data_IF_410203857049
#
_entry.id   IF_410203857049
#
_cell.length_a   1.000
_cell.length_b   1.000
_cell.length_c   1.000
_cell.angle_alpha   90.00
_cell.angle_beta   90.00
_cell.angle_gamma   90.00
#
_symmetry.space_group_name_H-M   'P 1'
#
loop_
_entity.id
_entity.type
_entity.pdbx_description
1 polymer ?
#
# COMPACT_ATOMS: atom_id res chain seq x y z
N UNK A 1 -23.03 -6.35 -4.08
CA UNK A 1 -22.40 -5.33 -2.97
C UNK A 1 -21.85 -4.22 -4.01
N UNK A 2 -21.57 -3.49 -3.29
CA UNK A 2 -21.39 -1.76 -4.69
C UNK A 2 -20.09 -1.73 -4.15
N UNK A 3 -19.72 -1.32 -5.75
CA UNK A 3 -18.26 -1.04 -5.99
C UNK A 3 -17.62 0.26 -5.25
N UNK A 4 -16.24 -0.07 -4.71
CA UNK A 4 -15.16 0.70 -4.22
C UNK A 4 -14.86 1.43 -5.25
N UNK A 5 -15.11 2.74 -4.98
CA UNK A 5 -14.16 4.12 -5.72
C UNK A 5 -12.67 3.92 -5.26
N UNK A 6 -12.06 3.55 -5.60
CA UNK A 6 -10.19 3.63 -5.01
C UNK A 6 -9.76 5.25 -5.56
N UNK A 7 -8.93 5.62 -4.91
CA UNK A 7 -7.94 7.46 -5.54
C UNK A 7 -6.57 6.91 -4.97
N UNK A 8 -5.93 6.77 -6.04
CA UNK A 8 -4.57 6.67 -5.74
C UNK A 8 -3.43 8.25 -5.87
N UNK A 9 -3.03 8.38 -4.96
CA UNK A 9 -2.44 9.62 -4.72
C UNK A 9 -0.39 9.20 -5.32
N UNK A 10 -0.39 9.74 -6.62
CA UNK A 10 1.27 9.52 -6.99
C UNK A 10 1.58 10.91 -6.56
N UNK A 11 2.60 10.80 -5.35
CA UNK A 11 3.43 12.29 -5.09
C UNK A 11 4.32 12.11 -4.25
N UNK A 12 5.23 13.21 -4.80
CA UNK A 12 7.06 13.06 -3.92
C UNK A 12 7.10 13.47 -2.48
N UNK A 13 5.98 13.97 -2.78
CA UNK A 13 6.04 14.94 -0.75
C UNK A 13 6.88 15.90 -0.95
N UNK A 14 6.81 15.95 0.29
CA UNK A 14 8.36 17.11 0.73
C UNK A 14 9.19 15.85 1.91
N UNK A 15 10.31 15.38 1.92
CA UNK A 15 10.82 14.82 2.60
C UNK A 15 11.57 15.47 3.68
N UNK A 16 11.25 14.92 5.17
CA UNK A 16 11.35 15.66 6.40
C UNK A 16 9.96 16.51 6.79
N UNK A 17 9.29 16.77 6.12
CA UNK A 17 8.23 17.93 6.30
C UNK A 17 6.96 17.32 6.87
N UNK A 18 6.61 16.51 7.26
CA UNK A 18 5.31 15.77 8.00
C UNK A 18 4.37 16.50 7.81
N UNK A 19 4.26 18.12 8.18
CA UNK A 19 3.13 18.60 8.32
C UNK A 19 2.66 19.26 7.02
N UNK A 20 3.76 19.55 6.03
CA UNK A 20 3.15 19.72 4.79
C UNK A 20 2.73 18.31 3.94
N UNK A 21 3.19 17.13 4.46
CA UNK A 21 2.47 15.96 3.50
C UNK A 21 1.51 15.55 4.27
N UNK A 22 0.56 15.58 5.19
CA UNK A 22 -0.05 16.12 5.83
C UNK A 22 -1.48 16.66 5.28
N UNK A 23 -1.13 18.47 4.89
CA UNK A 23 -1.67 19.16 4.22
C UNK A 23 -2.05 18.50 2.40
N UNK A 24 -1.16 17.80 2.10
CA UNK A 24 -1.46 17.05 0.41
C UNK A 24 -2.20 16.01 0.70
N UNK A 25 -2.17 15.09 1.74
CA UNK A 25 -2.65 14.41 2.12
C UNK A 25 -4.98 14.61 2.43
N UNK A 26 -4.83 15.47 2.93
CA UNK A 26 -5.88 16.07 3.44
C UNK A 26 -6.45 16.93 2.52
N UNK A 27 -5.82 17.54 1.39
CA UNK A 27 -6.38 18.08 -0.06
C UNK A 27 -6.48 16.71 -0.91
N UNK A 28 -6.03 16.04 -0.51
CA UNK A 28 -5.71 14.80 -2.09
C UNK A 28 -7.16 13.91 -1.10
N UNK A 29 -7.62 13.55 -0.02
CA UNK A 29 -8.64 12.96 0.47
C UNK A 29 -9.65 14.01 -0.16
N UNK A 30 -10.07 15.21 0.51
CA UNK A 30 -11.09 16.07 0.57
C UNK A 30 -11.60 15.88 -1.46
N UNK A 31 -10.65 15.83 -2.30
CA UNK A 31 -10.49 16.05 -3.85
C UNK A 31 -10.88 14.42 -4.35
N UNK A 32 -11.02 13.49 -3.73
CA UNK A 32 -11.13 12.02 -3.50
C UNK A 32 -12.25 11.81 -3.32
N UNK A 33 -12.66 11.89 -2.04
CA UNK A 33 -13.71 11.82 -1.04
C UNK A 33 -15.19 12.77 -2.39
N UNK A 34 -14.93 14.33 -2.75
CA UNK A 34 -15.71 14.78 -3.57
C UNK A 34 -16.37 14.64 -4.61
N UNK A 35 -15.39 13.49 -5.25
CA UNK A 35 -15.60 12.50 -6.65
C UNK A 35 -15.88 11.36 -6.11
N UNK A 36 -16.70 10.92 -5.14
CA UNK A 36 -17.34 9.38 -4.82
C UNK A 36 -16.15 8.31 -4.31
N UNK A 37 -15.31 8.61 -3.94
CA UNK A 37 -13.95 8.13 -3.79
C UNK A 37 -14.44 7.50 -2.10
N UNK A 38 -13.87 6.00 -1.77
CA UNK A 38 -14.29 5.65 -0.22
C UNK A 38 -12.76 5.09 0.29
N UNK A 39 -11.93 5.41 -0.85
CA UNK A 39 -10.42 4.94 -0.44
C UNK A 39 -9.75 5.81 -1.03
N UNK A 40 -8.82 6.29 -0.50
CA UNK A 40 -7.09 7.44 -0.76
C UNK A 40 -6.44 6.12 -0.02
N UNK A 41 -5.34 6.02 -1.11
CA UNK A 41 -3.80 5.39 -0.91
C UNK A 41 -2.82 6.26 -1.08
N UNK A 42 -1.72 6.50 -0.03
CA UNK A 42 -0.50 7.22 -0.64
C UNK A 42 0.26 6.17 -0.27
N UNK A 43 1.69 6.53 -1.36
CA UNK A 43 2.81 5.64 -1.35
C UNK A 43 3.60 5.49 -0.02
N UNK A 44 4.61 4.82 -0.11
CA UNK A 44 5.27 4.28 0.92
C UNK A 44 6.28 5.33 1.58
N UNK A 45 6.08 5.55 2.70
CA UNK A 45 6.82 6.74 3.47
C UNK A 45 6.16 7.98 3.22
N UNK A 46 5.01 7.72 2.76
CA UNK A 46 4.61 9.55 2.28
C UNK A 46 4.67 10.35 3.38
N UNK A 47 4.14 10.31 4.87
CA UNK A 47 4.63 11.28 5.98
C UNK A 47 5.78 11.87 5.40
N UNK A 48 6.78 11.07 5.62
CA UNK A 48 8.32 11.54 5.99
C UNK A 48 9.33 11.63 4.61
N UNK A 49 9.10 11.16 3.96
CA UNK A 49 10.38 10.75 2.70
C UNK A 49 10.62 9.59 2.75
N UNK A 50 11.09 8.60 1.90
CA UNK A 50 12.13 7.87 1.63
C UNK A 50 13.40 7.76 2.37
N UNK A 51 14.18 8.43 1.66
CA UNK A 51 15.46 8.91 1.38
C UNK A 51 15.93 10.04 2.47
N UNK A 52 15.66 9.91 4.00
CA UNK A 52 15.93 11.10 5.05
C UNK A 52 16.87 10.33 6.01
N UNK A 53 17.76 9.12 5.63
CA UNK A 53 18.99 8.74 6.79
C UNK A 53 18.04 9.14 8.14
N UNK A 54 18.72 9.26 8.79
CA UNK A 54 18.55 9.39 10.14
C UNK A 54 17.44 9.98 10.70
N UNK A 55 17.17 10.82 10.02
CA UNK A 55 15.60 11.60 10.16
C UNK A 55 14.22 10.16 10.26
N UNK A 56 14.72 8.41 9.72
CA UNK A 56 13.50 8.13 9.58
C UNK A 56 13.45 7.89 11.53
N UNK A 57 15.29 7.96 12.52
CA UNK A 57 14.29 7.69 13.54
C UNK A 57 13.87 9.25 14.58
N UNK A 58 14.29 10.07 13.99
CA UNK A 58 13.81 11.46 14.71
C UNK A 58 12.18 11.71 14.68
N UNK A 59 11.63 11.05 13.23
CA UNK A 59 10.27 11.47 12.68
C UNK A 59 9.40 10.10 13.17
N UNK A 60 9.66 9.12 13.63
CA UNK A 60 9.05 7.88 13.94
C UNK A 60 8.25 8.09 15.20
N UNK A 61 6.64 7.47 14.73
CA UNK A 61 6.09 7.70 15.39
C UNK A 61 5.32 6.47 15.86
N UNK A 62 4.70 6.23 16.97
CA UNK A 62 3.83 4.83 17.11
C UNK A 62 2.91 4.66 16.97
N UNK A 63 2.30 3.69 16.16
CA UNK A 63 1.34 3.60 15.37
C UNK A 63 -0.15 4.44 15.57
N UNK A 64 -0.22 5.12 16.87
CA UNK A 64 -0.83 5.61 17.97
C UNK A 64 -0.80 6.85 18.00
N UNK A 65 0.10 7.64 17.22
CA UNK A 65 0.64 8.67 17.19
C UNK A 65 0.14 9.91 16.47
N UNK A 66 1.08 11.24 16.68
CA UNK A 66 0.23 12.22 16.49
C UNK A 66 -0.19 12.32 15.07
N UNK A 67 0.76 11.66 14.09
CA UNK A 67 -0.17 11.93 13.21
C UNK A 67 -1.24 11.03 12.54
N UNK A 68 -0.97 9.69 12.81
CA UNK A 68 -2.28 8.88 13.20
C UNK A 68 -3.20 9.17 13.66
N UNK A 69 -3.78 10.39 14.60
CA UNK A 69 -4.92 11.01 15.21
C UNK A 69 -5.11 12.20 14.21
N UNK A 70 -3.75 12.81 13.31
CA UNK A 70 -4.53 13.48 12.80
C UNK A 70 -5.25 13.26 11.12
N UNK A 71 -4.52 11.79 10.67
CA UNK A 71 -5.05 11.07 9.91
C UNK A 71 -6.40 10.52 9.96
N UNK A 72 -6.78 10.14 11.51
CA UNK A 72 -7.95 9.86 11.60
C UNK A 72 -9.16 10.98 11.34
N UNK A 73 -8.45 12.06 11.95
CA UNK A 73 -9.58 13.45 11.72
C UNK A 73 -9.97 13.77 10.49
N UNK A 74 -9.07 13.87 9.50
CA UNK A 74 -9.17 13.83 8.15
C UNK A 74 -9.77 12.78 7.54
N UNK A 75 -9.27 11.20 7.58
CA UNK A 75 -10.81 10.46 7.00
C UNK A 75 -12.16 10.43 7.24
N UNK A 76 -12.02 10.72 8.78
CA UNK A 76 -13.74 11.26 9.47
C UNK A 76 -13.95 12.60 9.20
N UNK A 77 -13.40 13.24 8.60
CA UNK A 77 -13.98 14.84 8.23
C UNK A 77 -14.65 14.55 6.21
N UNK A 78 -13.73 13.81 5.68
CA UNK A 78 -14.28 13.33 4.36
C UNK A 78 -14.60 12.45 4.18
N UNK A 79 -14.97 11.41 5.25
CA UNK A 79 -15.90 10.29 4.79
C UNK A 79 -15.38 8.77 4.15
N UNK A 80 -13.83 9.20 4.39
CA UNK A 80 -12.82 8.19 3.18
C UNK A 80 -12.02 7.45 3.94
N UNK A 81 -11.70 6.27 3.59
CA UNK A 81 -10.50 5.22 4.53
C UNK A 81 -8.94 5.74 3.89
N UNK A 82 -8.67 6.03 4.64
CA UNK A 82 -7.09 6.64 4.10
C UNK A 82 -5.91 5.30 4.22
N UNK A 83 -5.22 5.04 3.26
CA UNK A 83 -3.98 3.89 3.48
C UNK A 83 -2.97 5.32 3.51
N UNK A 84 -2.13 5.31 4.35
CA UNK A 84 -0.40 5.81 4.00
C UNK A 84 0.53 5.40 5.17
N UNK A 85 1.48 5.36 4.16
CA UNK A 85 3.34 4.95 4.34
C UNK A 85 3.51 5.98 5.67
N UNK A 86 4.04 5.22 6.77
CA UNK A 86 5.15 5.68 7.55
C UNK A 86 6.52 4.88 8.48
N UNK A 87 7.33 5.83 9.16
CA UNK A 87 8.01 5.03 10.24
C UNK A 87 7.79 4.70 10.94
N UNK A 88 7.45 3.33 11.44
CA UNK A 88 6.99 3.67 13.16
C UNK A 88 7.71 3.35 13.92
N UNK A 89 7.45 3.64 15.17
CA UNK A 89 8.16 3.54 15.82
C UNK A 89 7.54 1.87 17.40
N UNK A 90 8.24 1.03 17.36
CA UNK A 90 7.68 -0.18 17.98
C UNK A 90 7.37 0.33 19.72
N UNK A 91 6.09 -0.05 19.78
CA UNK A 91 5.51 0.31 21.50
C UNK A 91 6.50 0.22 22.22
N UNK A 92 6.70 0.43 23.43
CA UNK A 92 7.48 0.67 24.64
C UNK A 92 7.18 -0.59 25.43
N UNK A 93 6.25 -1.47 25.07
CA UNK A 93 6.02 -2.84 25.62
C UNK A 93 6.46 -4.02 24.43
N UNK A 94 6.84 -3.43 23.75
CA UNK A 94 7.59 -4.71 22.78
C UNK A 94 9.15 -5.32 22.87
N UNK A 95 9.72 -6.11 22.50
CA UNK A 95 10.37 -6.82 22.69
C UNK A 95 11.78 -6.30 22.32
N UNK A 96 11.24 -5.26 21.03
CA UNK A 96 12.66 -4.65 20.56
C UNK A 96 12.29 -3.04 20.90
N UNK A 97 11.70 -2.16 21.59
CA UNK A 97 10.89 -1.16 21.93
C UNK A 97 11.96 0.11 21.40
N UNK A 98 13.57 0.05 20.40
CA UNK A 98 14.16 0.94 19.79
C UNK A 98 14.10 0.51 18.20
N UNK A 99 13.31 -0.64 18.02
CA UNK A 99 12.75 -0.75 16.42
C UNK A 99 11.75 0.16 15.59
N UNK A 100 12.55 0.55 14.83
CA UNK A 100 11.74 1.34 14.04
C UNK A 100 11.32 0.44 12.31
N UNK A 101 9.97 0.41 11.88
CA UNK A 101 9.67 -0.45 10.97
C UNK A 101 9.05 0.42 9.78
N UNK A 102 9.19 -0.01 8.47
CA UNK A 102 8.85 0.88 7.40
C UNK A 102 6.88 0.06 7.19
N UNK A 103 6.63 0.61 7.54
CA UNK A 103 4.88 0.82 7.97
C UNK A 103 3.78 0.83 7.03
N UNK A 104 2.74 0.89 6.56
CA UNK A 104 1.31 1.51 6.28
C UNK A 104 0.40 0.98 7.06
N UNK A 105 -0.43 2.06 6.96
CA UNK A 105 -1.98 2.27 8.03
C UNK A 105 -2.93 2.21 7.11
N UNK A 106 -4.03 1.74 7.89
CA UNK A 106 -5.21 1.80 6.90
C UNK A 106 -6.01 2.32 7.99
N UNK A 107 -6.45 3.78 8.06
CA UNK A 107 -7.58 4.13 8.58
C UNK A 107 -8.79 4.27 7.95
N UNK A 108 -10.04 3.85 8.25
CA UNK A 108 -10.90 3.69 7.92
C UNK A 108 -11.92 4.82 7.77
N UNK A 109 -13.45 5.24 7.65
CA UNK A 109 -14.02 6.06 6.98
C UNK A 109 -14.76 7.15 8.37
N UNK A 110 -14.54 6.36 9.63
CA UNK A 110 -14.94 7.00 10.74
C UNK A 110 -14.00 7.33 11.90
N UNK A 111 -12.58 7.25 11.22
CA UNK A 111 -11.35 7.34 12.08
C UNK A 111 -10.89 6.19 12.82
N UNK A 112 -10.98 5.31 12.49
CA UNK A 112 -10.79 3.66 13.24
C UNK A 112 -9.45 3.65 12.47
N UNK A 113 -8.60 3.02 13.07
CA UNK A 113 -7.77 1.88 12.67
C UNK A 113 -7.96 0.11 12.53
N UNK A 114 -8.09 0.31 11.11
CA UNK A 114 -8.34 -0.90 10.15
C UNK A 114 -7.38 -1.61 10.20
N UNK A 115 -5.98 -1.58 10.13
CA UNK A 115 -4.76 -2.01 9.72
C UNK A 115 -3.73 -1.59 9.83
N UNK A 116 -2.56 -2.16 10.68
CA UNK A 116 -1.06 -1.71 10.59
C UNK A 116 -0.03 -2.62 10.15
N UNK A 117 0.18 -2.35 9.05
CA UNK A 117 1.59 -3.54 8.11
C UNK A 117 3.05 -2.69 8.61
N UNK A 118 3.94 -4.00 8.96
CA UNK A 118 5.20 -3.64 8.97
C UNK A 118 5.93 -4.48 7.81
N UNK A 119 6.59 -3.91 6.97
CA UNK A 119 7.45 -4.28 5.79
C UNK A 119 7.97 -5.56 5.97
N UNK A 120 8.18 -6.60 5.43
CA UNK A 120 8.47 -8.19 5.83
C UNK A 120 9.89 -8.22 4.95
N UNK A 121 10.21 -7.52 3.55
CA UNK A 121 11.36 -7.58 3.02
C UNK A 121 11.67 -6.44 2.59
N UNK A 122 12.79 -6.11 3.05
CA UNK A 122 13.59 -5.23 3.06
C UNK A 122 14.07 -4.98 2.00
N UNK A 123 14.68 -3.59 1.80
CA UNK A 123 14.89 -3.68 -0.24
C UNK A 123 16.32 -3.05 0.50
N UNK A 124 17.62 -3.62 -0.67
CA UNK A 124 18.47 -3.03 -0.30
C UNK A 124 19.35 -2.80 0.97
N UNK A 125 20.86 -2.75 0.82
CA UNK A 125 21.26 -2.32 2.04
C UNK A 125 20.54 -1.04 2.79
N UNK A 126 20.00 0.18 1.84
CA UNK A 126 19.57 1.03 2.72
C UNK A 126 18.41 0.96 3.72
N UNK A 127 17.31 0.40 3.25
CA UNK A 127 16.42 -0.03 4.42
C UNK A 127 16.64 -0.79 5.46
N UNK A 128 17.59 -1.73 5.14
CA UNK A 128 18.30 -2.93 6.39
C UNK A 128 19.12 -2.03 7.24
N UNK A 129 19.76 -0.43 6.95
CA UNK A 129 20.32 0.47 7.65
C UNK A 129 19.08 0.61 8.83
N UNK A 130 17.78 1.01 8.21
CA UNK A 130 17.42 1.93 8.96
C UNK A 130 15.69 1.35 9.73
N UNK A 131 15.36 0.03 9.19
CA UNK A 131 14.26 -0.09 9.48
C UNK A 131 14.82 -2.15 9.92
N UNK A 132 13.49 -2.24 11.10
CA UNK A 132 13.67 -3.73 11.29
C UNK A 132 12.62 -4.65 10.47
N UNK A 133 12.67 -5.37 9.67
CA UNK A 133 11.66 -6.45 9.00
C UNK A 133 10.69 -6.67 9.75
N UNK A 134 9.58 -6.58 9.37
CA UNK A 134 8.04 -6.90 10.53
C UNK A 134 7.96 -8.98 9.81
N UNK A 135 7.22 -9.33 11.11
CA UNK A 135 7.04 -10.57 10.83
C UNK A 135 5.73 -10.86 10.26
N UNK A 136 4.79 -10.28 10.47
CA UNK A 136 3.59 -10.56 10.11
C UNK A 136 3.11 -10.48 8.07
N UNK A 137 3.45 -11.55 7.35
CA UNK A 137 3.07 -11.90 5.89
C UNK A 137 1.75 -11.16 5.24
N UNK A 138 0.77 -11.42 6.14
CA UNK A 138 -0.96 -11.07 5.87
C UNK A 138 -1.38 -10.65 6.67
N UNK A 139 -1.26 -9.03 6.50
CA UNK A 139 -2.53 -7.78 6.96
C UNK A 139 -3.59 -7.53 6.77
N UNK A 140 -4.79 -7.61 6.78
CA UNK A 140 -6.14 -7.54 6.39
C UNK A 140 -6.96 -6.56 7.15
N UNK A 141 -8.36 -6.20 6.27
CA UNK A 141 -9.11 -5.15 7.05
C UNK A 141 -10.03 -5.85 5.95
N UNK A 142 -11.50 -5.27 6.36
CA UNK A 142 -12.53 -4.91 5.52
C UNK A 142 -13.18 -3.89 5.73
N UNK A 143 -13.40 -3.61 3.99
CA UNK A 143 -13.86 -2.14 3.76
C UNK A 143 -14.74 -1.98 2.65
N UNK A 144 -16.00 -1.45 2.53
CA UNK A 144 -17.09 -1.20 2.28
C UNK A 144 -17.50 -2.81 0.89
N UNK A 145 -17.45 -4.05 1.77
CA UNK A 145 -17.68 -5.55 1.77
C UNK A 145 -16.50 -6.29 0.64
N UNK A 146 -15.55 -5.64 0.79
CA UNK A 146 -14.27 -6.23 0.83
C UNK A 146 -13.28 -6.37 1.38
N UNK A 147 -12.29 -7.70 1.33
CA UNK A 147 -11.47 -7.53 2.08
C UNK A 147 -10.35 -7.55 2.00
N UNK A 148 -9.42 -6.13 2.55
CA UNK A 148 -8.60 -5.35 1.81
C UNK A 148 -7.15 -6.08 2.57
N UNK A 149 -5.85 -6.38 1.77
CA UNK A 149 -4.97 -6.86 2.25
C UNK A 149 -4.04 -5.56 1.92
N UNK A 150 -2.81 -5.23 2.77
CA UNK A 150 -1.71 -4.56 2.60
C UNK A 150 -0.42 -4.98 2.32
N UNK A 151 0.75 -4.70 1.27
CA UNK A 151 1.83 -4.71 1.87
C UNK A 151 2.57 -3.73 1.53
N UNK A 152 4.09 -4.28 1.09
CA UNK A 152 4.46 -2.43 0.77
C UNK A 152 5.83 -3.16 0.16
N UNK A 153 5.46 -2.46 -1.26
CA UNK A 153 7.18 -2.06 -2.19
C UNK A 153 7.02 -3.78 -2.39
N UNK A 154 8.50 -3.64 -1.95
CA UNK A 154 9.43 -4.89 -2.17
C UNK A 154 8.66 -6.59 -1.96
N UNK A 155 7.59 -6.38 -1.12
CA UNK A 155 7.03 -7.45 -0.65
C UNK A 155 5.97 -8.21 -1.89
N UNK A 156 5.55 -7.14 -2.70
CA UNK A 156 5.05 -7.28 -3.54
C UNK A 156 5.80 -8.54 -5.33
N UNK A 157 7.31 -8.07 -5.26
CA UNK A 157 7.94 -8.79 -6.33
C UNK A 157 7.91 -10.41 -5.52
N UNK A 158 7.66 -11.08 -4.49
CA UNK A 158 7.72 -12.54 -3.95
C UNK A 158 6.45 -12.60 -4.24
N UNK A 159 6.35 -13.70 -4.93
CA UNK A 159 4.90 -14.69 -6.00
C UNK A 159 4.62 -14.76 -4.25
N UNK A 160 5.33 -15.65 -3.60
CA UNK A 160 4.52 -16.26 -2.19
C UNK A 160 4.43 -15.48 -1.56
N UNK A 161 4.21 -14.66 -1.48
CA UNK A 161 3.90 -13.07 -0.56
C UNK A 161 2.36 -12.91 -0.49
N UNK A 162 2.29 -12.55 -2.34
CA UNK A 162 1.28 -12.09 -2.88
C UNK A 162 0.09 -13.42 -3.34
N UNK A 163 0.46 -14.60 -3.07
CA UNK A 163 -0.16 -15.82 -3.24
C UNK A 163 -0.80 -16.22 -1.96
N UNK A 164 0.14 -16.16 -0.57
CA UNK A 164 -0.40 -15.76 0.75
C UNK A 164 -1.64 -14.96 1.17
N UNK A 165 -1.84 -13.65 1.10
CA UNK A 165 -2.86 -12.83 0.67
C UNK A 165 -4.12 -13.40 -0.03
N UNK A 166 -4.00 -14.02 -1.21
CA UNK A 166 -4.91 -14.20 -2.04
C UNK A 166 -5.69 -15.25 -1.41
N UNK A 167 -4.67 -16.40 -1.21
CA UNK A 167 -5.22 -17.92 -0.16
C UNK A 167 -6.03 -17.37 1.24
N UNK A 168 -5.53 -16.26 1.96
CA UNK A 168 -6.53 -15.56 2.83
C UNK A 168 -7.72 -15.11 2.12
N UNK A 169 -7.97 -14.76 1.13
CA UNK A 169 -9.25 -13.82 0.66
C UNK A 169 -9.52 -12.38 0.19
N UNK A 170 -7.98 -12.09 0.41
CA UNK A 170 -7.77 -10.77 -0.32
C UNK A 170 -8.71 -10.76 -1.71
N UNK A 171 -9.71 -9.27 -1.50
CA UNK A 171 -10.10 -8.90 -3.17
C UNK A 171 -9.23 -7.74 -3.24
N UNK A 172 -9.19 -7.18 -2.75
CA UNK A 172 -7.78 -5.87 -2.79
C UNK A 172 -6.85 -5.54 -2.17
N UNK A 173 -5.28 -5.99 -2.68
CA UNK A 173 -4.63 -5.56 -2.53
C UNK A 173 -3.69 -4.38 -2.41
N UNK A 174 -3.59 -3.53 -1.35
CA UNK A 174 -2.96 -2.01 -1.43
C UNK A 174 -1.18 -2.39 -1.05
N UNK A 175 -0.74 -1.56 -1.99
CA UNK A 175 1.12 -1.81 -2.24
C UNK A 175 1.46 -0.34 -2.15
N UNK A 176 1.52 0.32 -0.91
CA UNK A 176 2.34 1.77 -0.79
C UNK A 176 3.66 1.30 -1.27
N UNK A 177 4.39 2.31 -2.12
CA UNK A 177 5.53 1.85 -2.86
C UNK A 177 6.56 2.88 -2.76
N UNK A 178 7.75 2.97 -3.35
CA UNK A 178 9.04 4.38 -3.58
C UNK A 178 9.70 3.51 -4.46
N UNK A 179 9.08 2.84 -5.86
CA UNK A 179 10.37 1.89 -6.73
C UNK A 179 11.16 3.04 -7.50
N UNK A 180 11.43 2.66 -7.56
CA UNK A 180 13.16 3.82 -8.52
C UNK A 180 13.19 3.04 -9.50
N UNK A 181 14.16 3.78 -10.31
CA UNK A 181 14.84 3.55 -12.04
C UNK A 181 15.98 2.80 -11.51
N UNK A 182 16.56 1.59 -12.23
CA UNK A 182 15.62 1.53 -13.46
C UNK A 182 14.33 -0.12 -13.22
N UNK A 183 13.73 0.15 -12.26
CA UNK A 183 12.88 -1.26 -12.13
C UNK A 183 11.42 -0.77 -12.05
N UNK A 184 11.13 -0.03 -13.54
CA UNK A 184 9.60 -0.01 -13.81
C UNK A 184 8.95 -1.10 -14.58
N UNK A 185 9.91 -2.10 -14.58
CA UNK A 185 9.38 -3.56 -15.14
C UNK A 185 8.15 -3.96 -14.11
N UNK A 186 8.82 -3.25 -13.11
CA UNK A 186 7.36 -4.07 -11.83
C UNK A 186 6.30 -3.32 -11.84
N UNK A 187 6.11 -1.80 -11.95
CA UNK A 187 5.27 -1.36 -12.38
C UNK A 187 4.04 -2.04 -13.55
N UNK A 188 4.87 -2.29 -14.80
CA UNK A 188 4.67 -1.84 -16.30
C UNK A 188 4.32 -4.10 -16.11
N UNK A 189 4.85 -4.76 -15.49
CA UNK A 189 4.46 -6.21 -16.02
C UNK A 189 4.04 -6.90 -14.46
N UNK A 190 5.02 -6.88 -13.77
CA UNK A 190 4.88 -7.70 -12.31
C UNK A 190 3.41 -7.50 -12.06
N UNK A 191 3.11 -6.34 -11.60
CA UNK A 191 1.76 -5.57 -11.28
C UNK A 191 0.64 -6.50 -11.67
N UNK A 192 0.57 -6.51 -12.92
CA UNK A 192 -1.05 -6.86 -13.84
C UNK A 192 -0.87 -8.86 -13.46
N UNK A 193 0.58 -9.27 -13.74
CA UNK A 193 0.23 -10.63 -13.43
C UNK A 193 0.55 -10.80 -11.98
N UNK A 194 0.69 -10.75 -10.99
CA UNK A 194 0.68 -10.69 -9.67
C UNK A 194 -1.14 -10.67 -9.02
N UNK A 195 -1.92 -9.56 -9.66
CA UNK A 195 -3.27 -9.28 -10.09
C UNK A 195 -4.13 -10.72 -10.93
N UNK A 196 -3.64 -11.25 -11.85
CA UNK A 196 -4.57 -12.37 -12.77
C UNK A 196 -3.97 -13.70 -12.19
N UNK A 197 -3.01 -14.14 -11.55
CA UNK A 197 -2.71 -14.87 -11.09
C UNK A 197 -2.87 -15.49 -9.84
N UNK A 198 -3.55 -14.39 -9.14
CA UNK A 198 -4.10 -14.56 -7.56
C UNK A 198 -5.32 -13.69 -7.92
N UNK A 199 -6.07 -13.64 -8.84
CA UNK A 199 -7.31 -13.49 -9.07
C UNK A 199 -8.03 -12.29 -7.97
N UNK A 200 -7.25 -11.34 -7.67
CA UNK A 200 -7.55 -10.30 -7.01
C UNK A 200 -7.25 -8.90 -7.71
N UNK A 201 -7.85 -7.57 -7.14
CA UNK A 201 -7.15 -6.42 -7.51
C UNK A 201 -6.08 -5.94 -6.72
N UNK A 202 -5.18 -5.47 -7.73
CA UNK A 202 -4.07 -5.25 -6.97
C UNK A 202 -3.78 -3.54 -6.65
N UNK A 203 -3.54 -2.71 -6.30
CA UNK A 203 -3.15 -1.24 -6.17
C UNK A 203 -2.42 -0.65 -5.90
N UNK A 204 -1.07 -0.33 -6.77
CA UNK A 204 0.46 -0.23 -7.03
C UNK A 204 0.50 1.44 -6.72
N UNK A 205 0.83 1.89 -5.41
CA UNK A 205 0.81 3.57 -5.20
C UNK A 205 2.16 3.69 -5.20
N UNK A 206 2.78 4.23 -5.98
CA UNK A 206 4.34 4.56 -6.23
C UNK A 206 4.85 6.10 -6.09
N UNK A 207 5.65 6.99 -5.50
CA UNK A 207 6.27 8.12 -5.23
C UNK A 207 6.93 8.78 -6.90
N UNK A 208 6.74 9.39 -7.13
CA UNK A 208 7.61 10.33 -8.10
C UNK A 208 8.61 11.39 -7.44
N UNK A 209 9.66 11.59 -8.35
CA UNK A 209 10.60 13.25 -8.25
C UNK A 209 11.49 12.35 -7.67
N UNK A 210 12.53 12.77 -7.02
CA UNK A 210 13.82 12.30 -6.60
C UNK A 210 13.97 12.94 -5.24
N UNK A 211 14.83 11.33 -4.33
CA UNK A 211 15.29 11.93 -3.22
C UNK A 211 16.84 11.11 -2.77
N UNK A 212 17.50 12.12 -2.52
CA UNK A 212 18.90 11.57 -2.27
C UNK A 212 19.42 10.90 -3.88
N UNK A 213 20.19 9.95 -4.19
CA UNK A 213 20.09 9.12 -5.12
C UNK A 213 19.04 8.52 -6.06
N UNK A 214 17.95 8.44 -5.05
CA UNK A 214 16.70 7.79 -5.98
C UNK A 214 15.80 8.83 -6.41
N UNK A 215 15.77 7.96 -7.68
CA UNK A 215 14.38 8.67 -8.33
C UNK A 215 13.83 8.10 -9.08
N UNK A 216 12.36 7.92 -8.39
CA UNK A 216 11.37 7.21 -8.59
C UNK A 216 10.23 7.33 -10.12
N UNK A 217 9.83 6.22 -10.36
CA UNK A 217 9.27 5.59 -11.94
C UNK A 217 7.74 6.37 -11.78
N UNK A 218 7.23 6.59 -11.17
CA UNK A 218 5.63 6.92 -10.72
C UNK A 218 4.79 5.49 -11.46
N UNK A 219 4.27 6.04 -12.27
CA UNK A 219 3.09 4.55 -12.82
C UNK A 219 2.13 3.95 -12.00
N UNK A 220 2.21 4.43 -10.60
CA UNK A 220 0.92 4.69 -10.26
C UNK A 220 -0.42 3.59 -10.51
N UNK A 221 -0.69 2.38 -10.42
CA UNK A 221 -1.69 1.70 -11.62
C UNK A 221 -2.67 0.86 -10.28
N UNK A 222 -4.54 0.85 -10.81
CA UNK A 222 -4.53 -0.57 -10.26
C UNK A 222 -4.75 -1.40 -11.52
N UNK A 223 -4.32 -2.76 -11.18
CA UNK A 223 -4.67 -3.74 -12.03
C UNK A 223 -5.80 -4.48 -11.51
N UNK A 224 -6.82 -5.30 -12.45
CA UNK A 224 -7.80 -6.47 -12.19
C UNK A 224 -7.59 -7.85 -12.01
N UNK A 225 -8.06 -8.95 -11.41
CA UNK A 225 -8.05 -10.01 -11.71
C UNK A 225 -7.56 -10.51 -13.22
N UNK A 226 -8.17 -10.01 -14.34
CA UNK A 226 -8.02 -10.19 -15.76
C UNK A 226 -6.68 -9.85 -16.07
N UNK A 227 -5.77 -9.20 -15.26
CA UNK A 227 -4.20 -8.64 -15.63
C UNK A 227 -4.68 -7.32 -16.47
N UNK A 228 -6.12 -6.73 -16.33
CA UNK A 228 -6.41 -5.46 -17.09
C UNK A 228 -5.69 -4.17 -16.05
N UNK A 229 -5.14 -3.55 -16.94
CA UNK A 229 -4.56 -2.04 -15.57
C UNK A 229 -5.87 -1.31 -15.70
N UNK A 230 -6.68 -0.96 -14.83
CA UNK A 230 -8.09 -0.41 -14.95
C UNK A 230 -7.58 1.27 -14.88
N UNK A 231 -6.61 2.00 -14.26
CA UNK A 231 -6.13 3.15 -14.38
C UNK A 231 -4.80 2.77 -14.54
N UNK A 232 -3.99 4.06 -14.88
CA UNK A 232 -1.97 4.50 -14.53
C UNK A 232 -1.76 5.68 -14.59
N UNK A 233 -1.19 6.07 -13.38
CA UNK A 233 -0.43 7.49 -13.56
C UNK A 233 0.95 7.12 -14.39
N UNK A 234 0.93 8.71 -14.92
CA UNK A 234 2.58 8.97 -15.48
C UNK A 234 3.85 8.94 -15.07
N UNK A 235 4.40 10.21 -14.97
CA UNK A 235 5.48 10.27 -14.09
C UNK A 235 5.79 11.44 -13.59
N UNK A 236 4.65 12.04 -13.04
CA UNK A 236 4.54 13.45 -12.62
C UNK A 236 3.50 13.12 -11.46
N UNK A 237 3.23 14.32 -10.27
CA UNK A 237 2.10 14.02 -9.36
C UNK A 237 0.83 13.97 -10.03
N UNK A 238 0.50 12.92 -9.68
CA UNK A 238 -1.39 12.23 -9.89
C UNK A 238 -2.18 12.55 -8.84
N UNK A 239 -3.37 12.52 -9.31
CA UNK A 239 -4.41 11.67 -8.47
C UNK A 239 -5.30 11.09 -9.44
N UNK A 240 -5.17 9.39 -9.52
CA UNK A 240 -5.88 8.65 -10.44
C UNK A 240 -7.11 7.69 -9.57
N UNK A 241 -7.76 7.58 -10.23
CA UNK A 241 -8.72 6.72 -9.65
C UNK A 241 -9.40 5.40 -10.59
N UNK A 242 -9.93 4.50 -9.58
CA UNK A 242 -10.19 3.18 -10.00
C UNK A 242 -11.49 2.55 -9.35
N UNK A 243 -12.23 2.22 -10.14
CA UNK A 243 -13.67 0.91 -9.55
C UNK A 243 -12.72 -0.58 -8.93
N UNK A 244 -12.87 -1.01 -8.09
CA UNK A 244 -13.07 -2.14 -7.26
C UNK A 244 -14.22 -2.63 -7.40
N UNK A 245 -14.78 -3.60 -8.53
CA UNK A 245 -15.97 -4.13 -8.92
C UNK A 245 -16.04 -5.72 -8.35
N UNK A 246 -16.67 -5.91 -6.76
CA UNK A 246 -16.48 -7.23 -6.23
C UNK A 246 -17.33 -8.38 -7.71
N UNK A 247 -18.47 -8.03 -8.22
CA UNK A 247 -19.31 -9.02 -9.27
C UNK A 247 -18.56 -9.59 -10.06
N UNK A 248 -17.29 -8.50 -10.74
CA UNK A 248 -16.80 -8.79 -11.91
C UNK A 248 -15.30 -9.59 -11.25
N UNK A 249 -14.85 -9.36 -9.70
CA UNK A 249 -14.22 -10.18 -8.93
C UNK A 249 -14.44 -11.29 -9.25
N UNK A 250 -15.92 -11.57 -8.71
CA UNK A 250 -16.29 -12.78 -8.39
C UNK A 250 -16.88 -13.92 -9.70
N UNK A 251 -16.68 -13.01 -10.83
CA UNK A 251 -17.05 -14.03 -12.14
C UNK A 251 -15.74 -14.49 -12.46
N UNK A 252 -14.51 -13.66 -12.62
CA UNK A 252 -13.06 -13.71 -12.81
C UNK A 252 -12.55 -15.18 -11.98
N UNK A 253 -13.20 -15.44 -10.50
CA UNK A 253 -12.44 -16.31 -10.06
C UNK A 253 -13.51 -17.69 -10.27
N UNK A 254 -14.53 -17.61 -10.91
CA UNK A 254 -14.98 -18.72 -11.48
C UNK A 254 -14.49 -19.01 -12.82
N UNK A 255 -14.38 -18.43 -13.52
CA UNK A 255 -14.18 -18.44 -14.69
C UNK A 255 -12.67 -19.06 -15.10
N UNK A 256 -11.68 -18.39 -13.88
CA UNK A 256 -10.61 -18.85 -13.79
C UNK A 256 -9.96 -18.97 -12.74
N UNK A 257 -10.26 -20.49 -12.02
CA UNK A 257 -10.11 -20.57 -10.91
C UNK A 257 -8.88 -21.50 -10.19
N UNK A 258 -7.44 -20.79 -10.69
CA UNK A 258 -6.42 -20.81 -10.44
C UNK A 258 -6.20 -21.09 -9.05
N UNK A 259 -6.96 -20.69 -7.83
CA UNK A 259 -6.61 -21.01 -6.49
C UNK A 259 -6.97 -22.16 -6.31
N UNK A 260 -7.99 -22.65 -6.81
CA UNK A 260 -8.63 -23.88 -6.57
C UNK A 260 -8.27 -25.04 -7.28
N UNK A 261 -7.47 -24.64 -8.33
CA UNK A 261 -6.41 -25.91 -8.90
C UNK A 261 -5.01 -26.43 -8.86
N UNK A 262 -4.50 -25.40 -7.52
CA UNK A 262 -3.39 -25.26 -7.57
C UNK A 262 -3.49 -26.91 -6.38
N UNK A 263 -2.29 -27.29 -6.23
CA UNK A 263 -1.58 -28.79 -6.10
C UNK A 263 -0.67 -28.32 -5.07
N UNK A 264 -1.07 -28.07 -3.55
CA UNK A 264 -0.32 -27.51 -2.55
C UNK A 264 0.56 -28.80 -2.02
N UNK A 265 0.34 -30.07 -2.29
CA UNK A 265 1.03 -31.20 -2.22
C UNK A 265 2.47 -31.16 -2.78
N UNK A 266 2.13 -30.54 -4.31
CA UNK A 266 3.76 -30.25 -5.07
C UNK A 266 4.41 -29.43 -4.98
N UNK A 267 4.37 -28.15 -3.73
CA UNK A 267 4.85 -27.18 -3.44
C UNK A 267 5.57 -27.28 -2.29
N UNK A 268 5.55 -27.90 -1.39
CA UNK A 268 6.38 -28.60 -0.28
C UNK A 268 8.01 -27.77 -0.28
N UNK A 269 9.26 -28.31 -1.23
CA UNK A 269 10.02 -27.61 -1.68
C UNK A 269 10.17 -26.35 -1.47
N UNK A 270 9.41 -25.47 -1.88
CA UNK A 270 9.33 -23.93 -2.20
C UNK A 270 8.94 -22.91 -0.55
N UNK A 271 9.11 -24.00 0.50
CA UNK A 271 8.68 -23.61 1.71
C UNK A 271 9.84 -24.04 2.99
#
# INVERSE_FOLDING_TARGET
MTSLHTALLQSSGRPGDVAHNLRILDDAARTAAATGAGLLACPELFLTGYAIGDGVHRLAETADGDSARAIAEIAAAHGIAVLYGYPERAAHDERDSAAVYNSAQLIGPEGERLANYRKTHLFGCFEREWFTPGEQAVVQADLGGLRIGVMICYDVEFPENVRAHALAGTDLLLVPTAQMHPFQFVAESVIPVRAFENQMYVAYVNRVGAEGEFEFVGLSCLAGPDGVVRTRAGRTEQLVRAEVDPAFLKESRVDNPYLHDRRPELYGPLT
#
